data_IF_831407211217
#
_entry.id   IF_831407211217
#
_cell.length_a   1.000
_cell.length_b   1.000
_cell.length_c   1.000
_cell.angle_alpha   90.00
_cell.angle_beta   90.00
_cell.angle_gamma   90.00
#
_symmetry.space_group_name_H-M   'P 1'
#
loop_
_entity.id
_entity.type
_entity.pdbx_description
1 polymer ?
#
# COMPACT_ATOMS: atom_id res chain seq x y z
N UNK A 1 1.85 19.10 23.87
CA UNK A 1 0.85 18.28 23.61
C UNK A 1 0.76 18.49 21.68
N UNK A 2 1.25 17.73 21.46
CA UNK A 2 1.04 17.35 20.04
C UNK A 2 -0.20 16.83 18.80
N UNK A 3 -1.06 16.65 20.20
CA UNK A 3 -2.16 15.87 19.89
C UNK A 3 -3.34 17.44 19.86
N UNK A 4 -3.11 18.30 20.00
CA UNK A 4 -4.38 19.75 19.78
C UNK A 4 -3.46 19.92 18.47
N UNK A 5 -5.03 20.26 17.38
CA UNK A 5 -4.41 20.81 16.01
C UNK A 5 -4.06 22.01 15.75
N UNK A 6 -4.39 23.39 17.32
CA UNK A 6 -3.89 24.23 17.26
C UNK A 6 -2.57 24.21 17.33
N UNK A 7 -2.02 23.79 17.96
CA UNK A 7 -0.41 23.16 18.65
C UNK A 7 0.30 22.62 17.04
N UNK A 8 -0.21 22.22 16.68
CA UNK A 8 0.43 21.00 15.21
C UNK A 8 0.35 22.33 14.42
N UNK A 9 -0.67 23.03 13.95
CA UNK A 9 -0.99 24.25 12.99
C UNK A 9 0.31 25.58 13.43
N UNK A 10 0.79 25.76 15.17
CA UNK A 10 1.55 26.56 15.26
C UNK A 10 2.91 26.33 15.06
N UNK A 11 3.13 24.96 14.85
CA UNK A 11 4.45 23.88 14.87
C UNK A 11 4.34 24.47 13.74
N UNK A 12 3.59 24.34 12.44
CA UNK A 12 3.85 24.33 11.00
C UNK A 12 4.29 26.09 10.25
N UNK A 13 3.34 26.46 11.37
CA UNK A 13 3.39 27.97 11.32
C UNK A 13 4.99 28.62 11.39
N UNK A 14 5.22 27.58 12.49
CA UNK A 14 6.83 28.30 12.90
C UNK A 14 7.87 27.80 12.12
N UNK A 15 7.64 26.71 11.76
CA UNK A 15 8.69 26.10 10.96
C UNK A 15 8.65 26.66 9.47
N UNK A 16 7.98 26.52 8.92
CA UNK A 16 7.77 27.55 7.38
C UNK A 16 8.19 28.90 7.51
N UNK A 17 8.42 29.32 8.89
CA UNK A 17 8.51 30.67 9.12
C UNK A 17 7.10 31.80 8.18
N UNK A 18 6.24 31.35 7.87
CA UNK A 18 4.69 31.91 7.37
C UNK A 18 4.56 32.62 8.05
N UNK A 19 4.25 34.44 7.63
CA UNK A 19 3.40 35.12 8.17
C UNK A 19 1.83 35.55 7.96
N UNK A 20 1.35 34.54 7.23
CA UNK A 20 -0.18 34.44 6.43
C UNK A 20 -0.91 34.66 7.87
N UNK A 21 -1.91 35.28 7.50
CA UNK A 21 -3.17 35.61 8.40
C UNK A 21 -3.17 34.74 9.53
N UNK A 22 -3.18 33.53 9.45
CA UNK A 22 -3.74 32.00 9.91
C UNK A 22 -2.94 31.61 10.91
N UNK A 23 -1.29 31.92 10.94
CA UNK A 23 -0.12 31.78 11.27
C UNK A 23 0.54 32.84 12.22
N UNK A 24 -0.41 34.04 12.55
CA UNK A 24 -0.04 34.83 13.80
C UNK A 24 -0.59 34.43 14.98
N UNK A 25 0.20 34.80 16.08
CA UNK A 25 -0.08 33.30 17.21
C UNK A 25 -1.70 34.08 17.88
N UNK A 26 -1.97 35.28 17.67
CA UNK A 26 -3.29 35.54 18.08
C UNK A 26 -4.32 34.74 17.37
N UNK A 27 -4.10 34.58 15.77
CA UNK A 27 -5.00 33.61 15.00
C UNK A 27 -4.92 31.96 15.84
N UNK A 28 -3.68 31.37 15.70
CA UNK A 28 -3.97 30.32 16.72
C UNK A 28 -4.23 30.59 18.09
N UNK A 29 -4.12 31.20 18.80
CA UNK A 29 -4.73 31.64 19.96
C UNK A 29 -6.51 31.32 19.87
N UNK A 30 -6.80 31.85 19.03
CA UNK A 30 -8.11 32.20 18.53
C UNK A 30 -8.84 30.61 17.89
N UNK A 31 -8.17 30.34 17.27
CA UNK A 31 -8.60 28.67 17.08
C UNK A 31 -8.38 27.79 18.08
N UNK A 32 -7.87 27.77 19.25
CA UNK A 32 -7.50 27.13 20.28
C UNK A 32 -8.40 27.44 21.21
N UNK A 33 -8.72 28.47 21.43
CA UNK A 33 -9.40 29.08 22.56
C UNK A 33 -11.37 29.60 22.42
N UNK A 34 -11.46 29.73 20.79
CA UNK A 34 -12.83 29.76 20.83
C UNK A 34 -13.67 28.65 19.94
N UNK A 35 -12.59 27.43 19.51
CA UNK A 35 -13.22 25.97 19.01
C UNK A 35 -12.97 25.54 19.71
N UNK A 36 -11.61 24.50 19.84
CA UNK A 36 -10.98 23.62 20.80
C UNK A 36 -11.30 23.35 22.32
N UNK A 37 -11.08 24.40 22.76
CA UNK A 37 -10.73 24.18 24.14
C UNK A 37 -11.16 25.47 24.74
N UNK A 38 -12.04 26.20 25.00
CA UNK A 38 -12.91 27.59 25.10
C UNK A 38 -12.62 27.37 26.85
N UNK A 39 -12.57 26.39 27.93
CA UNK A 39 -12.37 26.34 28.94
C UNK A 39 -11.33 25.71 29.59
N UNK A 40 -10.12 26.17 28.85
CA UNK A 40 -8.96 25.85 29.51
C UNK A 40 -8.89 27.31 30.19
N UNK A 41 -8.00 27.27 31.26
CA UNK A 41 -7.36 28.31 32.21
C UNK A 41 -6.75 29.58 31.54
N UNK A 42 -6.00 28.62 30.48
CA UNK A 42 -5.23 30.11 29.81
C UNK A 42 -6.11 30.59 28.68
N UNK A 43 -7.29 30.11 28.43
CA UNK A 43 -8.04 30.35 27.10
C UNK A 43 -9.00 32.09 28.03
N UNK A 44 -9.08 31.96 29.15
CA UNK A 44 -10.16 32.77 29.88
C UNK A 44 -9.77 34.44 29.86
N UNK A 45 -8.86 34.77 29.21
CA UNK A 45 -8.45 35.92 28.78
C UNK A 45 -8.91 36.66 27.78
N UNK A 46 -8.77 35.41 26.59
CA UNK A 46 -9.02 35.50 25.17
C UNK A 46 -10.40 35.46 24.80
N UNK A 47 -11.15 34.47 25.69
CA UNK A 47 -12.63 34.01 25.79
C UNK A 47 -13.62 35.43 26.25
N UNK A 48 -12.71 36.51 27.53
CA UNK A 48 -13.77 37.10 28.40
C UNK A 48 -13.06 38.62 26.94
N UNK A 49 -12.23 38.54 26.03
CA UNK A 49 -12.16 39.68 25.46
C UNK A 49 -12.90 39.39 24.03
N UNK A 50 -12.52 38.32 23.49
CA UNK A 50 -13.12 38.00 22.06
C UNK A 50 -14.39 36.75 21.87
N UNK A 51 -14.99 36.43 23.21
CA UNK A 51 -15.82 35.42 23.68
C UNK A 51 -15.43 33.85 22.90
N UNK A 52 -16.10 33.02 23.25
CA UNK A 52 -16.41 31.82 22.30
C UNK A 52 -17.15 31.82 21.15
N UNK A 53 -16.71 31.33 20.22
CA UNK A 53 -17.04 31.40 18.83
C UNK A 53 -18.67 31.11 18.52
N UNK A 54 -18.97 30.05 19.19
CA UNK A 54 -20.18 29.91 19.10
C UNK A 54 -21.49 30.90 19.73
N UNK A 55 -21.22 32.06 20.45
CA UNK A 55 -21.99 33.15 20.84
C UNK A 55 -22.04 34.71 20.35
N UNK A 56 -20.89 34.77 19.81
CA UNK A 56 -20.62 36.56 19.10
C UNK A 56 -20.77 36.40 17.76
N UNK A 57 -21.32 37.39 17.53
CA UNK A 57 -21.31 37.63 15.95
C UNK A 57 -20.28 38.39 15.37
N UNK A 58 -19.49 38.37 14.67
CA UNK A 58 -18.44 39.31 14.20
C UNK A 58 -18.47 40.58 14.34
N UNK A 59 -19.93 41.05 14.45
CA UNK A 59 -19.58 42.59 14.52
C UNK A 59 -19.76 43.02 16.08
N UNK A 60 -19.50 42.29 16.70
CA UNK A 60 -19.46 42.83 18.46
C UNK A 60 -18.09 42.76 18.51
N UNK A 61 -17.59 42.20 18.25
CA UNK A 61 -16.49 41.46 18.57
C UNK A 61 -14.95 42.89 18.65
N UNK A 62 -14.59 43.09 19.80
CA UNK A 62 -13.42 43.82 20.03
C UNK A 62 -12.25 43.95 18.56
N UNK A 63 -11.94 45.04 18.04
CA UNK A 63 -11.27 45.06 16.79
C UNK A 63 -9.37 44.13 16.75
N UNK A 64 -9.19 44.10 17.95
CA UNK A 64 -8.18 43.01 17.85
C UNK A 64 -8.88 41.12 17.46
N UNK A 65 -9.79 40.86 17.79
CA UNK A 65 -10.45 40.28 17.25
C UNK A 65 -10.82 39.80 16.14
N UNK A 66 -11.40 41.12 15.18
CA UNK A 66 -11.46 41.34 14.07
C UNK A 66 -10.02 40.76 13.17
N UNK A 67 -9.09 41.13 13.31
CA UNK A 67 -7.98 41.30 12.96
C UNK A 67 -7.04 40.09 12.87
N UNK A 68 -7.52 39.14 13.71
CA UNK A 68 -7.27 37.53 13.68
C UNK A 68 -7.97 36.30 13.57
N UNK A 69 -8.31 36.16 11.76
CA UNK A 69 -9.55 35.70 11.61
C UNK A 69 -9.00 34.14 11.86
N UNK A 70 -10.28 33.72 12.37
CA UNK A 70 -9.83 31.83 12.94
C UNK A 70 -10.00 31.11 11.49
N UNK A 71 -9.27 30.21 11.45
CA UNK A 71 -10.00 28.93 10.62
C UNK A 71 -11.33 28.23 10.57
N UNK A 72 -12.09 28.75 9.67
CA UNK A 72 -13.47 28.22 9.43
C UNK A 72 -13.66 26.91 9.51
N UNK A 73 -14.49 25.85 10.52
CA UNK A 73 -14.66 24.51 10.21
C UNK A 73 -12.99 23.95 10.99
N UNK A 74 -12.56 24.73 11.77
CA UNK A 74 -11.08 24.26 12.20
C UNK A 74 -11.58 23.01 13.29
N UNK A 75 -11.55 21.64 13.32
CA UNK A 75 -11.74 20.47 14.07
C UNK A 75 -11.30 20.61 15.77
N UNK A 76 -12.10 20.57 16.02
CA UNK A 76 -11.53 20.24 17.77
C UNK A 76 -10.38 18.89 18.24
N UNK A 77 -9.19 19.18 18.99
CA UNK A 77 -9.25 18.00 19.81
C UNK A 77 -9.87 16.55 19.87
N UNK A 78 -10.86 16.73 20.30
CA UNK A 78 -11.69 15.48 20.18
C UNK A 78 -12.54 14.95 18.97
N UNK A 79 -12.62 16.04 18.07
CA UNK A 79 -13.28 15.52 16.87
C UNK A 79 -12.11 15.01 15.96
N UNK A 80 -10.77 16.01 15.89
CA UNK A 80 -9.85 15.27 15.06
C UNK A 80 -9.44 14.03 15.09
N UNK A 81 -9.46 13.81 16.56
CA UNK A 81 -8.94 12.41 17.37
C UNK A 81 -9.66 11.09 16.83
N UNK A 82 -11.16 11.87 16.78
CA UNK A 82 -12.24 10.72 16.83
C UNK A 82 -11.88 10.32 15.35
N UNK A 83 -12.02 11.23 14.38
CA UNK A 83 -12.50 10.80 12.61
C UNK A 83 -11.05 10.35 12.53
N UNK A 84 -10.13 10.60 12.50
CA UNK A 84 -9.00 9.87 12.30
C UNK A 84 -9.09 8.31 13.30
N UNK A 85 -9.23 8.07 14.33
CA UNK A 85 -9.59 7.14 14.89
C UNK A 85 -10.38 6.11 14.04
N UNK A 86 -11.56 6.77 13.42
CA UNK A 86 -12.71 6.22 12.60
C UNK A 86 -12.10 5.51 11.18
N UNK A 87 -11.28 6.70 10.51
CA UNK A 87 -10.78 6.34 9.05
C UNK A 87 -10.02 4.95 9.61
N UNK A 88 -9.24 4.78 10.48
CA UNK A 88 -8.22 3.70 10.43
C UNK A 88 -8.77 2.71 11.05
N UNK A 89 -10.47 2.79 11.58
CA UNK A 89 -11.08 1.73 12.33
C UNK A 89 -11.24 1.05 10.98
N UNK A 90 -12.11 2.11 9.99
CA UNK A 90 -12.82 1.68 8.65
C UNK A 90 -11.84 0.77 7.88
N UNK A 91 -10.33 1.61 7.28
CA UNK A 91 -9.48 0.61 6.57
C UNK A 91 -8.08 1.36 6.82
N UNK A 92 -7.16 0.58 7.44
CA UNK A 92 -5.76 0.66 7.66
C UNK A 92 -4.74 1.15 6.72
N UNK A 93 -4.65 2.16 7.05
CA UNK A 93 -4.00 3.14 5.70
C UNK A 93 -3.02 4.01 6.62
N UNK A 94 -1.98 4.25 4.99
CA UNK A 94 -0.31 4.82 5.82
C UNK A 94 -0.99 6.56 6.11
N UNK A 95 -0.07 6.48 7.81
CA UNK A 95 -0.46 7.34 8.23
C UNK A 95 -1.37 7.09 9.45
N UNK A 96 -2.13 5.96 9.66
CA UNK A 96 -2.54 5.54 10.78
C UNK A 96 -2.37 4.82 11.85
N UNK A 97 -0.62 4.19 11.56
CA UNK A 97 0.48 4.23 12.21
C UNK A 97 0.71 5.01 12.85
N UNK A 98 0.73 6.63 12.97
CA UNK A 98 1.20 7.58 13.73
C UNK A 98 0.61 7.81 14.77
N UNK A 99 -0.97 7.02 15.25
CA UNK A 99 -1.96 8.09 15.93
C UNK A 99 -2.50 6.10 16.63
N UNK A 100 -1.48 6.04 17.62
CA UNK A 100 -2.63 4.56 18.45
C UNK A 100 -3.31 5.18 19.03
N UNK A 101 -4.54 3.58 19.12
CA UNK A 101 -5.43 4.09 19.90
C UNK A 101 -5.43 4.88 21.34
N UNK A 102 -6.01 5.49 21.74
CA UNK A 102 -5.79 6.10 23.07
C UNK A 102 -6.36 5.51 24.22
N UNK A 103 -5.40 5.28 25.12
CA UNK A 103 -5.79 4.47 26.45
C UNK A 103 -7.14 4.86 27.12
N UNK A 104 -7.99 3.79 28.05
CA UNK A 104 -9.28 3.76 28.34
C UNK A 104 -9.37 5.28 28.72
N UNK A 105 -10.17 5.96 28.89
CA UNK A 105 -10.09 7.64 29.39
C UNK A 105 -9.39 8.23 29.41
N UNK A 106 -9.05 8.09 27.88
CA UNK A 106 -7.79 9.70 27.36
C UNK A 106 -8.67 10.61 26.64
N UNK A 107 -8.82 11.34 26.39
CA UNK A 107 -9.32 12.62 26.01
C UNK A 107 -9.29 12.43 24.51
N UNK A 108 -7.92 12.40 24.01
CA UNK A 108 -7.35 11.91 22.54
C UNK A 108 -6.32 11.15 22.47
N UNK A 109 -6.15 10.99 20.88
CA UNK A 109 -5.16 10.01 20.81
C UNK A 109 -3.38 11.01 20.96
N UNK A 110 -2.64 10.43 21.36
CA UNK A 110 -1.31 10.55 22.15
C UNK A 110 -0.47 10.75 20.72
N UNK A 111 -0.75 11.82 19.23
CA UNK A 111 -0.42 12.28 18.33
C UNK A 111 -0.10 13.25 17.88
N UNK A 112 -0.02 13.70 16.31
CA UNK A 112 0.07 15.25 15.58
C UNK A 112 -1.39 14.49 14.90
N UNK A 113 -2.66 14.43 15.73
CA UNK A 113 -4.29 14.61 15.19
C UNK A 113 -4.63 15.44 13.95
N UNK A 114 -4.12 16.74 13.85
CA UNK A 114 -4.27 17.69 12.79
C UNK A 114 -3.42 16.73 11.30
N UNK A 115 -2.15 16.83 12.06
CA UNK A 115 -1.30 16.71 10.42
C UNK A 115 -1.67 14.75 9.82
N UNK A 116 -2.19 13.99 10.94
CA UNK A 116 -2.52 12.28 10.76
C UNK A 116 -4.18 12.59 10.07
N UNK A 117 -4.80 13.62 10.42
CA UNK A 117 -6.00 13.94 9.89
C UNK A 117 -5.86 14.39 8.33
N UNK A 118 -4.95 14.98 8.17
CA UNK A 118 -4.51 15.99 6.94
C UNK A 118 -4.15 14.85 6.04
N UNK A 119 -3.31 13.71 6.26
CA UNK A 119 -2.71 13.05 5.43
C UNK A 119 -3.63 11.92 4.96
N UNK A 120 -4.58 11.37 6.13
CA UNK A 120 -5.75 10.55 5.59
C UNK A 120 -6.79 11.17 4.97
N UNK A 121 -6.99 12.37 5.07
CA UNK A 121 -7.84 13.17 4.12
C UNK A 121 -6.88 13.55 2.58
N UNK A 122 -6.04 13.55 2.49
CA UNK A 122 -5.72 14.12 1.19
C UNK A 122 -5.33 12.59 0.46
N UNK A 123 -5.17 11.23 0.93
CA UNK A 123 -5.28 10.25 0.59
C UNK A 123 -6.86 9.82 -0.23
N UNK A 124 -7.49 9.86 0.61
CA UNK A 124 -8.89 9.48 0.47
C UNK A 124 -9.80 10.91 0.54
N UNK A 125 -9.90 12.05 -0.43
CA UNK A 125 -10.91 13.38 0.39
C UNK A 125 -12.49 13.15 0.24
N UNK A 126 -12.70 12.20 -0.27
CA UNK A 126 -14.33 11.93 -0.52
C UNK A 126 -14.78 11.07 0.62
N UNK A 127 -14.13 10.69 1.45
CA UNK A 127 -14.54 10.23 2.38
C UNK A 127 -16.04 10.59 3.55
N UNK A 128 -16.54 10.38 3.89
CA UNK A 128 -17.55 10.99 4.68
C UNK A 128 -16.64 11.75 6.34
N UNK A 129 -15.77 11.07 6.97
CA UNK A 129 -14.99 11.82 7.81
C UNK A 129 -14.28 12.93 7.19
N UNK A 130 -13.58 12.70 5.94
CA UNK A 130 -13.22 14.47 5.24
C UNK A 130 -14.05 15.44 5.49
N UNK A 131 -15.31 15.26 5.38
CA UNK A 131 -16.26 16.40 5.43
C UNK A 131 -15.36 17.91 5.95
N UNK A 132 -15.53 17.87 7.28
CA UNK A 132 -14.54 18.54 8.52
C UNK A 132 -13.13 19.56 7.73
N UNK A 133 -12.39 18.71 7.46
CA UNK A 133 -11.56 18.09 6.36
C UNK A 133 -11.36 19.76 5.24
N UNK A 134 -12.20 18.84 4.58
CA UNK A 134 -12.81 20.02 3.20
C UNK A 134 -13.35 21.28 3.29
N UNK A 135 -14.55 21.16 4.33
CA UNK A 135 -14.77 22.49 4.92
C UNK A 135 -13.63 23.63 5.78
N UNK A 136 -12.49 22.83 6.31
CA UNK A 136 -11.62 23.71 6.69
C UNK A 136 -10.54 24.59 5.62
N UNK A 137 -10.45 22.94 4.38
CA UNK A 137 -9.62 23.84 3.34
C UNK A 137 -10.16 24.65 2.01
N UNK A 138 -11.40 24.53 2.09
CA UNK A 138 -12.61 25.31 1.48
C UNK A 138 -12.46 26.91 1.85
N UNK A 139 -12.87 26.55 3.04
CA UNK A 139 -13.15 27.84 3.56
C UNK A 139 -12.16 29.01 3.62
N UNK A 140 -10.77 28.78 2.91
CA UNK A 140 -9.67 29.89 3.46
C UNK A 140 -9.45 30.50 1.95
N UNK A 141 -10.11 29.78 1.05
CA UNK A 141 -9.87 30.54 -0.65
C UNK A 141 -10.35 31.84 -1.33
N UNK A 142 -11.28 32.11 -0.14
CA UNK A 142 -12.28 33.02 -0.29
C UNK A 142 -11.77 34.73 -0.09
N UNK A 143 -11.01 34.88 0.98
CA UNK A 143 -10.37 36.33 1.49
C UNK A 143 -8.83 36.35 1.26
N UNK A 144 -7.98 35.97 1.43
CA UNK A 144 -6.81 35.71 1.41
C UNK A 144 -5.47 35.72 0.23
N UNK A 145 -4.98 36.38 -0.21
CA UNK A 145 -4.39 36.25 -2.00
C UNK A 145 -3.34 35.25 -1.29
N UNK A 146 -3.12 34.82 -0.13
CA UNK A 146 -2.36 33.33 0.71
C UNK A 146 -2.59 32.49 1.33
N UNK A 147 -4.45 31.52 0.95
CA UNK A 147 -5.08 30.81 1.24
C UNK A 147 -4.58 29.88 1.88
N UNK A 148 -5.02 29.55 2.98
CA UNK A 148 -4.96 27.69 3.73
C UNK A 148 -4.64 26.86 2.90
N UNK A 149 -5.78 27.13 1.58
CA UNK A 149 -5.31 26.29 0.91
C UNK A 149 -4.03 25.43 0.62
N UNK A 150 -3.16 26.50 0.36
CA UNK A 150 -1.26 26.21 0.33
C UNK A 150 -0.91 25.76 1.15
N UNK A 151 -1.70 25.52 2.34
CA UNK A 151 -0.92 24.85 3.60
C UNK A 151 -0.28 23.16 3.23
N UNK A 152 0.32 22.98 4.26
CA UNK A 152 0.67 21.41 4.05
C UNK A 152 -0.50 20.59 4.62
N UNK A 153 -1.34 21.25 5.33
CA UNK A 153 -2.33 20.45 5.39
C UNK A 153 -3.93 19.92 4.52
N UNK A 154 -3.72 21.09 3.17
CA UNK A 154 -4.92 21.26 2.35
C UNK A 154 -3.96 21.26 1.21
N UNK A 155 -3.02 21.43 0.56
CA UNK A 155 -2.22 21.21 -0.85
C UNK A 155 -2.34 19.71 -0.92
N UNK A 156 -3.19 20.04 -2.03
CA UNK A 156 -3.42 18.71 -2.75
C UNK A 156 -2.25 17.86 -3.34
N UNK A 157 -1.92 16.65 -2.30
CA UNK A 157 -0.74 15.29 -2.91
C UNK A 157 1.08 15.95 -2.51
N UNK A 158 1.19 16.89 -1.50
CA UNK A 158 2.54 17.62 -1.42
C UNK A 158 3.11 16.10 -0.02
N UNK A 159 2.67 15.00 -0.31
CA UNK A 159 3.35 13.88 0.25
C UNK A 159 4.20 13.64 -1.48
N UNK A 160 5.73 13.93 -1.53
CA UNK A 160 6.15 13.76 -2.63
C UNK A 160 5.70 12.49 -3.40
N UNK A 161 5.24 13.22 -4.90
CA UNK A 161 5.00 11.79 -5.85
C UNK A 161 5.23 9.98 -5.62
N UNK A 162 6.27 10.57 -4.93
CA UNK A 162 6.99 9.13 -4.53
C UNK A 162 6.72 8.12 -3.89
N UNK A 163 5.94 8.52 -3.43
CA UNK A 163 5.27 8.47 -1.70
C UNK A 163 3.52 7.79 -1.50
N UNK A 164 2.96 8.49 -2.30
CA UNK A 164 1.68 8.59 -2.30
C UNK A 164 1.54 7.00 -2.76
N UNK A 165 0.61 5.76 -2.35
CA UNK A 165 0.38 4.90 -3.14
C UNK A 165 -1.02 5.33 -3.78
N UNK A 166 -1.32 4.96 -5.39
CA UNK A 166 -2.68 5.33 -5.55
C UNK A 166 -3.50 4.37 -4.67
N UNK A 167 -4.50 5.33 -4.92
CA UNK A 167 -5.80 4.92 -3.56
C UNK A 167 -6.36 3.96 -4.01
N UNK A 168 -7.11 2.90 -3.20
CA UNK A 168 -7.27 1.63 -4.09
C UNK A 168 -8.64 1.83 -4.15
N UNK A 169 -8.64 2.03 -5.68
CA UNK A 169 -9.31 1.94 -6.54
C UNK A 169 -10.18 0.38 -7.02
N UNK A 170 -11.00 0.48 -7.05
CA UNK A 170 -12.24 -1.09 -6.70
C UNK A 170 -11.96 -1.37 -8.60
N UNK A 171 -11.88 -2.49 -9.17
CA UNK A 171 -11.75 -3.21 -10.34
C UNK A 171 -11.78 -2.69 -11.33
N UNK A 172 -11.28 -2.89 -12.53
CA UNK A 172 -10.85 -2.37 -13.91
C UNK A 172 -10.82 -0.56 -14.07
N UNK A 173 -9.63 -0.22 -14.11
CA UNK A 173 -9.76 1.42 -14.08
C UNK A 173 -9.18 1.60 -15.35
N UNK A 174 -8.88 2.65 -16.10
CA UNK A 174 -8.56 3.21 -17.24
C UNK A 174 -7.38 3.95 -16.75
N UNK A 175 -7.29 4.62 -15.48
CA UNK A 175 -6.38 5.20 -15.22
C UNK A 175 -4.84 4.79 -15.47
N UNK A 176 -4.00 5.92 -15.69
CA UNK A 176 -2.43 5.38 -15.95
C UNK A 176 -1.47 5.53 -15.12
N UNK A 177 -2.38 5.41 -13.60
CA UNK A 177 -1.35 5.64 -12.36
C UNK A 177 -1.85 4.45 -11.53
N UNK A 178 -1.86 3.14 -12.27
CA UNK A 178 -2.14 2.06 -11.51
C UNK A 178 -0.52 0.86 -11.20
N UNK A 179 -0.99 0.35 -10.16
CA UNK A 179 0.03 -0.76 -9.98
C UNK A 179 -0.17 -1.80 -10.67
N UNK A 180 1.01 -2.42 -11.42
CA UNK A 180 0.89 -3.16 -12.23
C UNK A 180 1.33 -4.83 -12.14
N UNK A 181 2.21 -4.77 -11.62
CA UNK A 181 2.93 -5.99 -11.42
C UNK A 181 3.74 -6.16 -9.52
N UNK A 182 4.47 -4.73 -9.21
CA UNK A 182 5.05 -4.34 -8.28
C UNK A 182 4.79 -3.26 -7.87
N UNK A 183 4.68 -2.27 -6.11
CA UNK A 183 5.09 -1.10 -5.94
C UNK A 183 5.54 0.13 -6.62
N UNK A 184 6.86 -0.89 -7.16
CA UNK A 184 7.92 0.39 -7.94
C UNK A 184 7.20 -0.26 -9.82
N UNK A 185 6.83 -0.56 -9.94
CA UNK A 185 6.59 -0.49 -11.48
C UNK A 185 4.94 0.49 -11.51
N UNK A 186 5.15 1.12 -11.72
CA UNK A 186 3.88 2.49 -11.30
C UNK A 186 3.99 3.27 -13.02
N UNK A 187 3.65 3.01 -14.29
CA UNK A 187 3.24 4.32 -15.12
C UNK A 187 3.29 5.51 -14.41
N UNK A 188 3.94 6.62 -14.60
CA UNK A 188 2.98 8.16 -14.24
C UNK A 188 3.24 8.95 -15.21
N UNK A 189 3.72 8.53 -16.44
CA UNK A 189 3.56 9.76 -17.53
C UNK A 189 3.26 8.15 -18.91
N UNK A 190 2.43 9.15 -19.85
CA UNK A 190 1.59 8.36 -21.17
C UNK A 190 2.87 7.31 -21.69
N UNK A 191 4.26 7.60 -21.77
CA UNK A 191 5.10 6.77 -22.34
C UNK A 191 5.81 5.78 -21.71
N UNK A 192 5.65 5.79 -20.40
CA UNK A 192 5.93 4.80 -19.03
C UNK A 192 4.40 3.49 -19.72
N UNK A 193 3.54 4.39 -19.35
CA UNK A 193 2.52 3.50 -20.08
C UNK A 193 2.02 2.63 -20.83
N UNK A 194 2.45 3.07 -21.87
CA UNK A 194 2.67 2.33 -23.47
C UNK A 194 4.00 1.52 -23.11
N UNK A 195 4.80 1.51 -22.77
CA UNK A 195 6.20 0.70 -22.43
C UNK A 195 5.44 -0.03 -21.67
N UNK A 196 4.91 -0.09 -20.30
CA UNK A 196 4.19 -0.95 -19.45
C UNK A 196 3.70 -2.19 -20.80
N UNK A 197 2.48 -1.32 -21.45
CA UNK A 197 2.03 -2.34 -22.60
C UNK A 197 2.73 -3.19 -23.52
N UNK A 198 3.81 -2.69 -24.04
CA UNK A 198 4.82 -3.78 -24.09
C UNK A 198 5.43 -4.51 -23.60
N UNK A 199 5.84 -4.18 -22.29
CA UNK A 199 6.44 -5.17 -21.23
C UNK A 199 5.81 -6.14 -21.14
N UNK A 200 4.58 -6.02 -20.97
CA UNK A 200 3.42 -7.12 -20.49
C UNK A 200 3.08 -8.17 -21.68
N UNK A 201 3.13 -7.84 -22.73
CA UNK A 201 3.26 -8.46 -24.33
C UNK A 201 4.61 -9.07 -24.65
N UNK A 202 5.45 -8.68 -24.10
CA UNK A 202 6.51 -9.08 -24.38
C UNK A 202 6.54 -10.22 -23.35
N UNK A 203 6.15 -9.89 -22.06
CA UNK A 203 6.42 -10.76 -20.60
C UNK A 203 5.39 -12.33 -20.87
N UNK A 204 4.53 -11.84 -21.76
CA UNK A 204 3.14 -12.46 -22.11
C UNK A 204 3.87 -13.94 -23.53
N UNK A 205 4.86 -13.30 -23.94
CA UNK A 205 4.90 -13.99 -25.20
C UNK A 205 5.96 -14.41 -24.61
N UNK A 206 7.01 -14.48 -24.02
CA UNK A 206 7.92 -14.80 -23.24
C UNK A 206 7.77 -16.10 -22.88
N UNK A 207 6.32 -16.25 -21.85
CA UNK A 207 6.06 -17.04 -20.66
C UNK A 207 5.50 -18.27 -22.21
N UNK A 208 4.97 -17.92 -23.26
CA UNK A 208 4.01 -18.70 -23.94
C UNK A 208 5.16 -19.63 -24.96
N UNK A 209 6.27 -18.89 -25.38
CA UNK A 209 7.21 -19.28 -25.59
C UNK A 209 8.34 -21.00 -25.00
N UNK A 210 8.46 -20.07 -23.53
CA UNK A 210 8.76 -21.41 -22.76
C UNK A 210 8.21 -22.25 -22.12
N UNK A 211 6.62 -21.74 -22.34
CA UNK A 211 5.95 -23.35 -21.75
C UNK A 211 5.73 -24.75 -23.33
N UNK A 212 5.54 -23.36 -24.37
CA UNK A 212 5.67 -24.32 -26.08
C UNK A 212 7.28 -25.28 -25.79
N UNK A 213 8.33 -24.23 -25.14
CA UNK A 213 9.63 -25.31 -25.86
C UNK A 213 9.59 -26.48 -24.51
N UNK A 214 9.39 -25.94 -23.38
CA UNK A 214 9.29 -27.29 -22.46
C UNK A 214 8.34 -28.28 -22.81
N UNK A 215 7.22 -28.45 -23.30
CA UNK A 215 6.38 -29.55 -24.40
C UNK A 215 7.14 -30.06 -25.76
N UNK A 216 7.67 -28.95 -26.55
CA UNK A 216 8.91 -29.53 -27.23
C UNK A 216 9.87 -30.73 -26.58
N UNK A 217 10.40 -30.42 -25.38
CA UNK A 217 11.66 -31.21 -25.13
C UNK A 217 10.97 -32.36 -24.29
N UNK A 218 10.17 -32.08 -23.76
CA UNK A 218 9.25 -33.39 -23.14
C UNK A 218 9.34 -34.33 -24.21
N UNK A 219 8.44 -34.21 -25.31
CA UNK A 219 8.60 -34.85 -26.29
C UNK A 219 9.22 -35.63 -27.36
N UNK A 220 10.56 -34.58 -27.32
CA UNK A 220 11.76 -34.98 -27.66
C UNK A 220 12.75 -36.55 -26.56
N UNK A 221 12.46 -36.07 -24.89
CA UNK A 221 12.85 -37.12 -24.39
C UNK A 221 12.18 -38.39 -24.31
N UNK A 222 10.62 -38.32 -24.74
CA UNK A 222 9.90 -39.31 -25.10
C UNK A 222 10.22 -40.15 -25.87
N UNK A 223 10.58 -39.54 -27.22
CA UNK A 223 11.00 -40.32 -28.28
C UNK A 223 12.42 -41.03 -28.42
N UNK A 224 13.41 -40.26 -27.14
CA UNK A 224 14.77 -41.36 -27.02
C UNK A 224 14.09 -42.40 -26.42
N UNK A 225 13.28 -42.56 -25.14
CA UNK A 225 13.51 -43.08 -24.48
C UNK A 225 12.71 -44.23 -24.77
N UNK A 226 11.51 -44.09 -26.06
CA UNK A 226 11.05 -45.17 -27.01
C UNK A 226 12.09 -46.13 -27.85
N UNK A 227 13.10 -45.16 -28.54
CA UNK A 227 14.19 -45.53 -29.11
C UNK A 227 14.91 -46.49 -28.44
N UNK A 228 15.29 -46.28 -27.11
CA UNK A 228 16.30 -47.08 -26.00
C UNK A 228 16.23 -48.65 -25.55
N UNK A 229 14.33 -48.20 -25.73
CA UNK A 229 13.75 -49.55 -25.03
C UNK A 229 13.35 -50.74 -26.79
N UNK A 230 13.15 -50.05 -27.24
CA UNK A 230 13.56 -51.05 -29.03
C UNK A 230 14.57 -51.69 -29.03
N UNK A 231 15.64 -51.00 -28.80
CA UNK A 231 17.31 -51.86 -28.87
C UNK A 231 17.36 -53.12 -27.35
N UNK A 232 16.96 -52.40 -26.64
CA UNK A 232 17.11 -53.23 -25.52
C UNK A 232 16.04 -54.69 -25.86
N UNK A 233 14.97 -54.21 -26.27
CA UNK A 233 14.16 -55.50 -26.57
C UNK A 233 14.80 -56.69 -27.27
N UNK A 234 15.57 -56.22 -28.54
CA UNK A 234 16.33 -56.74 -29.50
C UNK A 234 17.06 -57.75 -28.93
N UNK A 235 18.24 -56.81 -28.07
CA UNK A 235 19.49 -57.63 -27.47
C UNK A 235 19.08 -59.32 -26.86
N UNK A 236 17.84 -58.65 -26.02
CA UNK A 236 17.08 -59.87 -24.68
C UNK A 236 17.02 -60.67 -25.57
N UNK A 237 16.43 -60.57 -26.46
CA UNK A 237 15.69 -61.32 -27.67
C UNK A 237 16.90 -62.75 -27.68
N UNK A 238 17.84 -62.61 -27.98
CA UNK A 238 18.69 -63.33 -28.69
C UNK A 238 19.27 -64.26 -27.11
N UNK A 239 18.98 -63.79 -26.54
CA UNK A 239 19.45 -65.07 -24.80
C UNK A 239 18.78 -65.47 -24.54
N UNK A 240 17.81 -65.97 -24.32
CA UNK A 240 16.43 -66.61 -24.26
C UNK A 240 16.46 -68.08 -24.94
N UNK A 241 17.17 -68.41 -24.93
CA UNK A 241 16.79 -70.27 -25.62
C UNK A 241 16.77 -71.47 -24.11
N UNK A 242 17.73 -70.89 -22.83
CA UNK A 242 18.15 -71.64 -22.12
C UNK A 242 17.68 -71.38 -20.35
N UNK A 243 16.60 -71.70 -19.91
CA UNK A 243 17.03 -72.07 -18.52
C UNK A 243 15.02 -71.98 -18.39
N UNK A 244 14.89 -73.43 -18.10
CA UNK A 244 13.35 -73.88 -17.71
C UNK A 244 13.79 -74.63 -16.46
N UNK A 245 13.54 -74.00 -15.07
CA UNK A 245 13.65 -74.85 -14.12
C UNK A 245 13.64 -73.92 -12.56
N UNK A 246 12.67 -73.84 -11.61
CA UNK A 246 13.51 -73.19 -10.97
C UNK A 246 12.34 -72.67 -9.59
N UNK A 247 11.31 -73.64 -8.99
CA UNK A 247 9.98 -73.03 -8.40
C UNK A 247 10.67 -73.06 -7.15
N UNK A 248 10.48 -71.62 -6.21
CA UNK A 248 11.13 -70.79 -4.93
C UNK A 248 10.73 -70.15 -4.81
N UNK A 249 9.58 -69.96 -3.92
CA UNK A 249 9.50 -69.38 -2.60
C UNK A 249 9.89 -67.89 -1.95
N UNK A 250 9.37 -66.76 -2.56
CA UNK A 250 10.60 -65.15 -2.14
C UNK A 250 9.22 -64.77 -1.38
N UNK A 251 9.39 -64.21 -0.28
CA UNK A 251 8.93 -63.98 0.80
C UNK A 251 9.71 -62.22 0.40
N UNK A 252 8.56 -61.83 0.24
CA UNK A 252 8.74 -59.87 0.19
C UNK A 252 9.26 -58.97 1.16
N UNK A 253 10.48 -58.16 0.79
CA UNK A 253 10.48 -57.27 1.80
C UNK A 253 11.05 -56.14 0.79
N UNK A 254 9.39 -55.23 1.01
CA UNK A 254 9.34 -53.99 0.71
C UNK A 254 10.15 -53.35 1.01
N UNK A 255 10.97 -53.08 2.52
CA UNK A 255 11.74 -52.25 2.41
C UNK A 255 13.28 -52.43 1.87
N UNK A 256 13.91 -53.46 0.94
CA UNK A 256 14.80 -53.47 0.37
C UNK A 256 14.85 -53.29 -1.10
N UNK A 257 13.28 -53.08 -1.37
CA UNK A 257 12.97 -52.41 -2.33
C UNK A 257 13.15 -50.76 -2.61
N UNK A 258 12.69 -50.76 -1.42
CA UNK A 258 13.00 -48.64 -2.07
C UNK A 258 14.05 -48.66 -1.15
N UNK A 259 15.14 -49.24 -1.09
CA UNK A 259 16.80 -49.02 -1.02
C UNK A 259 17.26 -49.27 -2.26
N UNK A 260 17.28 -50.18 -2.72
CA UNK A 260 17.56 -50.50 -4.18
C UNK A 260 17.27 -49.27 -5.33
N UNK A 261 15.99 -48.78 -4.92
CA UNK A 261 15.00 -47.51 -6.15
C UNK A 261 16.32 -46.53 -5.19
N UNK A 262 16.49 -46.21 -4.18
CA UNK A 262 18.12 -44.91 -4.46
C UNK A 262 18.77 -44.68 -4.48
N UNK A 263 19.35 -46.30 -4.93
CA UNK A 263 20.59 -46.38 -5.42
C UNK A 263 21.02 -46.72 -6.74
N UNK A 264 20.21 -46.37 -7.10
CA UNK A 264 19.76 -47.03 -8.82
C UNK A 264 21.32 -45.41 -9.25
N UNK A 265 22.01 -46.20 -9.99
CA UNK A 265 23.07 -44.75 -10.26
C UNK A 265 22.55 -44.19 -11.49
N UNK A 266 21.82 -42.81 -10.80
CA UNK A 266 21.13 -41.95 -12.16
C UNK A 266 21.94 -41.93 -13.43
N UNK A 267 21.51 -41.95 -14.37
CA UNK A 267 22.45 -41.91 -15.58
C UNK A 267 22.73 -39.98 -15.78
N UNK A 268 23.89 -39.61 -15.97
CA UNK A 268 24.44 -38.10 -16.46
C UNK A 268 23.50 -37.58 -16.98
N UNK A 269 22.71 -38.76 -17.90
CA UNK A 269 21.51 -37.82 -19.25
C UNK A 269 20.61 -37.52 -17.93
N UNK A 270 19.58 -38.34 -17.02
CA UNK A 270 18.55 -38.02 -16.15
C UNK A 270 18.58 -37.24 -15.32
N UNK A 271 19.97 -36.78 -14.82
CA UNK A 271 20.18 -35.81 -14.07
C UNK A 271 20.02 -34.47 -14.54
N UNK A 272 20.51 -34.16 -15.95
CA UNK A 272 20.91 -33.33 -16.58
C UNK A 272 19.29 -33.23 -17.01
N UNK A 273 18.49 -34.00 -17.61
CA UNK A 273 17.14 -33.83 -18.15
C UNK A 273 16.32 -32.92 -16.55
N UNK A 274 16.32 -33.96 -15.74
CA UNK A 274 15.36 -32.92 -14.33
C UNK A 274 16.05 -32.19 -14.38
N UNK A 275 17.26 -31.23 -13.56
CA UNK A 275 17.65 -30.43 -13.84
C UNK A 275 17.08 -28.84 -14.73
N UNK A 276 16.85 -29.46 -15.83
CA UNK A 276 16.32 -28.60 -16.90
C UNK A 276 14.98 -28.50 -17.09
N UNK A 277 14.12 -29.75 -16.44
CA UNK A 277 12.81 -29.29 -16.21
C UNK A 277 12.45 -29.10 -15.03
N UNK A 278 13.11 -29.11 -14.02
CA UNK A 278 13.18 -28.22 -12.36
C UNK A 278 13.25 -26.37 -12.61
N UNK A 279 14.12 -26.45 -13.73
CA UNK A 279 14.28 -24.51 -14.03
C UNK A 279 13.32 -24.22 -14.79
N UNK A 280 13.08 -24.72 -15.63
CA UNK A 280 11.70 -24.16 -16.50
C UNK A 280 10.16 -24.19 -15.45
N UNK A 281 10.79 -25.77 -15.38
CA UNK A 281 9.16 -25.10 -14.22
C UNK A 281 9.37 -24.02 -13.22
N UNK A 282 9.83 -24.06 -12.04
CA UNK A 282 10.63 -22.80 -11.34
C UNK A 282 10.33 -21.88 -11.99
N UNK A 283 10.84 -21.58 -13.22
CA UNK A 283 10.36 -19.90 -14.16
C UNK A 283 9.46 -20.15 -14.29
N UNK A 284 8.67 -20.88 -15.02
CA UNK A 284 7.19 -20.83 -15.79
C UNK A 284 6.46 -20.86 -14.50
N UNK A 285 6.32 -21.31 -12.91
CA UNK A 285 5.84 -20.99 -11.95
C UNK A 285 5.78 -19.36 -11.24
N UNK A 286 7.21 -18.82 -11.39
CA UNK A 286 7.13 -17.39 -10.77
C UNK A 286 6.94 -16.62 -12.00
N UNK A 287 6.74 -16.75 -13.38
CA UNK A 287 6.00 -16.17 -14.07
C UNK A 287 4.83 -16.23 -14.07
N UNK A 288 3.91 -17.29 -14.03
CA UNK A 288 2.79 -17.16 -13.80
C UNK A 288 2.14 -16.70 -12.72
N UNK A 289 2.57 -16.75 -11.76
CA UNK A 289 2.64 -15.82 -10.12
C UNK A 289 2.60 -14.11 -10.79
N UNK A 290 3.86 -14.19 -11.14
CA UNK A 290 4.03 -12.70 -11.14
C UNK A 290 2.38 -11.86 -11.96
N UNK A 291 2.19 -12.70 -13.18
CA UNK A 291 1.58 -12.30 -14.24
C UNK A 291 -0.18 -12.71 -13.57
N UNK A 292 -0.28 -13.17 -12.40
CA UNK A 292 -1.16 -13.63 -12.42
C UNK A 292 -2.06 -14.75 -13.10
N UNK A 293 -1.81 -15.37 -13.97
CA UNK A 293 -2.31 -16.25 -15.01
C UNK A 293 -1.84 -17.53 -14.58
#
# INVERSE_FOLDING_TARGET
MPFMPGCSLYSSCKKASKTDQWCTPFSVLADICSVDMPMMKDCKNYVSLCGAAANQTTASRPSICKSAPMLTSFPTTKNASALVLDICAEMDMAGCERCEKPAPGAYAANCDTLGTYAILCKAMPDMSQCATWKSMCSASSETSALGFHSSEYCAAGVGSPEMNPPAMRMFFHTGFADYVLFETWVPRNLGQYVGTWFALFFLTLLFQTISTYRTCLEGRWAEEEAAENEDSTKSDSSVRLTSLGGDGKHRSSIFMHWIMLWRQPWSLKEVKQNVIRAVLTFVETTLGYALML
#
